data_IF_544071219306
#
_entry.id   IF_544071219306
#
_cell.length_a   1.000
_cell.length_b   1.000
_cell.length_c   1.000
_cell.angle_alpha   90.00
_cell.angle_beta   90.00
_cell.angle_gamma   90.00
#
_symmetry.space_group_name_H-M   'P 1'
#
loop_
_entity.id
_entity.type
_entity.pdbx_description
1 polymer ?
#
# COMPACT_ATOMS: atom_id res chain seq x y z
N UNK A 1 -19.68 10.86 6.86
CA UNK A 1 -18.65 10.66 6.86
C UNK A 1 -18.24 9.40 7.19
N UNK A 2 -17.17 9.28 6.08
CA UNK A 2 -16.76 7.88 6.34
C UNK A 2 -16.08 7.65 7.68
N UNK A 3 -16.07 6.02 7.68
CA UNK A 3 -15.42 4.83 8.91
C UNK A 3 -14.09 5.99 8.69
N UNK A 4 -13.14 5.55 7.44
CA UNK A 4 -11.34 6.33 7.51
C UNK A 4 -11.66 7.85 7.81
N UNK A 5 -12.33 8.73 7.40
CA UNK A 5 -12.51 10.44 7.68
C UNK A 5 -12.22 10.01 9.22
N UNK A 6 -13.31 9.70 10.12
CA UNK A 6 -13.25 9.54 11.06
C UNK A 6 -12.64 9.48 11.97
N UNK A 7 -11.59 8.22 11.48
CA UNK A 7 -10.51 7.43 12.68
C UNK A 7 -9.32 8.96 12.45
N UNK A 8 -9.05 9.42 10.48
CA UNK A 8 -8.21 10.52 10.62
C UNK A 8 -8.26 11.52 11.50
N UNK A 9 -9.54 12.17 12.04
CA UNK A 9 -10.10 12.95 12.80
C UNK A 9 -10.13 13.24 13.89
N UNK A 10 -9.99 11.18 14.94
CA UNK A 10 -9.70 11.15 15.81
C UNK A 10 -8.38 10.85 16.56
N UNK A 11 -7.17 10.00 15.34
CA UNK A 11 -6.08 10.49 15.32
C UNK A 11 -5.59 11.92 15.82
N UNK A 12 -6.17 12.87 14.97
CA UNK A 12 -5.44 14.53 15.11
C UNK A 12 -5.87 14.79 16.27
N UNK A 13 -7.47 13.95 16.98
CA UNK A 13 -7.21 14.82 18.06
C UNK A 13 -6.52 14.26 19.33
N UNK A 14 -6.39 12.87 19.25
CA UNK A 14 -4.93 12.24 19.90
C UNK A 14 -3.62 13.21 19.77
N UNK A 15 -3.64 13.57 18.89
CA UNK A 15 -2.25 14.16 19.18
C UNK A 15 -2.38 15.62 18.75
N UNK A 16 -3.23 16.34 19.33
CA UNK A 16 -3.03 17.60 19.40
C UNK A 16 -2.91 18.70 18.59
N UNK A 17 -3.46 18.04 17.40
CA UNK A 17 -3.43 18.77 16.03
C UNK A 17 -5.33 19.45 15.66
N UNK A 18 -4.99 20.55 15.33
CA UNK A 18 -6.33 21.11 14.82
C UNK A 18 -6.59 20.71 13.14
N UNK A 19 -5.68 20.00 12.67
CA UNK A 19 -6.35 19.76 11.07
C UNK A 19 -5.30 18.82 10.56
N UNK A 20 -5.31 18.67 9.19
CA UNK A 20 -4.27 18.04 8.41
C UNK A 20 -4.24 18.83 7.15
N UNK A 21 -3.09 18.68 6.28
CA UNK A 21 -3.09 18.57 4.93
C UNK A 21 -2.51 17.85 4.43
N UNK A 22 -3.28 16.82 3.39
CA UNK A 22 -2.77 15.35 2.94
C UNK A 22 -2.77 15.85 1.16
N UNK A 23 -1.82 14.99 0.62
CA UNK A 23 -1.28 14.91 -0.44
C UNK A 23 -0.97 14.04 -1.06
N UNK A 24 -0.88 13.26 -0.76
CA UNK A 24 0.03 11.72 -0.88
C UNK A 24 -1.16 11.01 -2.08
N UNK A 25 -1.22 10.21 -2.59
CA UNK A 25 -2.19 9.70 -3.56
C UNK A 25 -2.98 8.80 -2.84
N UNK A 26 -2.22 7.76 -1.98
CA UNK A 26 -2.87 7.19 -0.91
C UNK A 26 -3.44 7.94 0.00
N UNK A 27 -2.99 8.39 1.05
CA UNK A 27 -3.62 8.75 2.08
C UNK A 27 -4.91 9.96 1.08
N UNK A 28 -4.45 10.87 0.00
CA UNK A 28 -5.96 11.51 -0.26
C UNK A 28 -7.02 10.33 -0.82
N UNK A 29 -6.52 9.20 -1.25
CA UNK A 29 -7.54 8.01 -1.50
C UNK A 29 -7.97 7.49 -0.21
N UNK A 30 -7.54 7.47 0.61
CA UNK A 30 -7.86 7.30 2.12
C UNK A 30 -9.10 7.84 2.57
N UNK A 31 -8.57 9.31 2.72
CA UNK A 31 -9.59 10.54 3.11
C UNK A 31 -10.71 10.12 2.42
N UNK A 32 -10.45 10.40 1.13
CA UNK A 32 -11.81 10.61 0.42
C UNK A 32 -12.51 9.74 -0.30
N UNK A 33 -12.13 8.57 -0.50
CA UNK A 33 -12.36 7.45 -1.11
C UNK A 33 -12.17 7.78 -2.65
N UNK A 34 -11.12 8.18 -3.64
CA UNK A 34 -11.26 8.80 -4.80
C UNK A 34 -9.55 8.80 -5.14
N UNK A 35 -9.34 8.26 -6.14
CA UNK A 35 -8.14 7.78 -6.95
C UNK A 35 -7.87 8.86 -8.11
N UNK A 36 -7.63 9.99 -8.18
CA UNK A 36 -7.70 11.25 -9.64
C UNK A 36 -6.30 10.61 -10.47
N UNK A 37 -6.46 10.03 -11.34
CA UNK A 37 -5.38 10.15 -12.24
C UNK A 37 -4.19 10.64 -12.58
N UNK A 38 -4.48 12.08 -12.72
CA UNK A 38 -2.99 12.47 -12.78
C UNK A 38 -2.46 12.14 -11.54
N UNK A 39 -3.04 12.43 -10.33
CA UNK A 39 -2.61 12.90 -8.72
C UNK A 39 -1.83 11.24 -9.04
N UNK A 40 -2.66 10.39 -9.20
CA UNK A 40 -1.97 8.75 -9.30
C UNK A 40 -0.45 8.69 -10.14
N UNK A 41 -0.74 8.94 -11.24
CA UNK A 41 0.55 8.68 -12.46
C UNK A 41 1.31 9.44 -12.28
N UNK A 42 1.24 11.11 -11.97
CA UNK A 42 2.57 11.58 -11.68
C UNK A 42 3.06 11.96 -10.18
N UNK A 43 2.07 11.75 -9.33
CA UNK A 43 2.48 11.10 -7.82
C UNK A 43 3.40 13.02 -7.21
N UNK A 44 2.80 13.79 -7.98
CA UNK A 44 3.03 15.15 -7.79
C UNK A 44 2.68 15.54 -6.38
N UNK A 45 3.26 16.53 -5.07
CA UNK A 45 2.13 16.52 -4.76
C UNK A 45 1.47 18.11 -5.11
N UNK A 46 0.74 18.43 -4.37
CA UNK A 46 -0.27 19.83 -5.04
C UNK A 46 -1.38 19.30 -6.20
N UNK A 47 -1.45 18.37 -6.47
CA UNK A 47 -2.14 17.95 -7.64
C UNK A 47 -3.85 17.99 -7.32
N UNK A 48 -3.34 16.86 -6.11
CA UNK A 48 -4.98 16.79 -5.32
C UNK A 48 -4.55 16.56 -3.70
N UNK A 49 -5.64 17.89 -2.95
CA UNK A 49 -5.13 18.08 -1.68
C UNK A 49 -6.23 18.11 -0.81
N UNK A 50 -6.74 17.62 -0.03
CA UNK A 50 -7.43 17.12 1.07
C UNK A 50 -7.64 17.95 2.27
N UNK A 51 -7.61 18.99 3.05
CA UNK A 51 -7.80 19.63 4.36
C UNK A 51 -8.84 19.64 5.48
N UNK A 52 -8.57 18.65 5.85
CA UNK A 52 -8.92 17.59 7.11
C UNK A 52 -9.11 18.63 8.50
N UNK A 53 -10.39 18.88 8.91
CA UNK A 53 -9.97 19.36 10.31
C UNK A 53 -10.20 18.25 11.42
N UNK A 54 -9.91 18.51 12.94
CA UNK A 54 -9.59 17.39 13.70
C UNK A 54 -11.06 17.85 14.43
N UNK A 55 -12.15 18.75 14.36
CA UNK A 55 -13.35 18.86 14.57
C UNK A 55 -14.40 18.08 13.71
N UNK A 56 -15.33 17.58 14.42
CA UNK A 56 -16.08 17.05 13.71
C UNK A 56 -17.50 17.48 13.08
N UNK A 57 -17.21 18.92 13.15
CA UNK A 57 -18.28 19.58 12.18
C UNK A 57 -18.11 20.27 11.66
N UNK A 58 -16.84 20.59 11.06
CA UNK A 58 -16.03 20.80 10.22
C UNK A 58 -16.08 19.87 8.76
N UNK A 59 -16.75 19.59 7.72
CA UNK A 59 -16.38 19.07 6.46
C UNK A 59 -15.21 19.24 6.38
N UNK A 60 -14.42 18.05 5.36
CA UNK A 60 -13.26 18.00 4.34
C UNK A 60 -13.73 18.50 3.37
N UNK A 61 -12.48 19.77 3.24
CA UNK A 61 -12.59 20.38 2.20
C UNK A 61 -11.25 19.90 1.08
N UNK A 62 -11.56 19.80 -0.21
CA UNK A 62 -10.35 19.61 -0.95
C UNK A 62 -10.87 20.31 -2.31
N UNK A 63 -8.86 20.22 -3.54
CA UNK A 63 -8.96 20.72 -4.65
C UNK A 63 -8.44 19.58 -5.51
N UNK A 64 -8.95 19.65 -6.54
CA UNK A 64 -8.80 18.62 -7.68
C UNK A 64 -8.45 19.65 -8.75
N UNK A 65 -8.12 18.69 -9.90
CA UNK A 65 -8.16 19.44 -11.57
C UNK A 65 -9.53 19.48 -11.91
N UNK A 66 -9.80 20.92 -12.92
CA UNK A 66 -10.99 20.77 -13.11
C UNK A 66 -11.90 19.38 -14.01
N UNK A 67 -10.80 18.75 -14.75
CA UNK A 67 -11.60 17.53 -15.60
C UNK A 67 -11.43 16.43 -14.48
N UNK A 68 -10.84 16.36 -13.65
CA UNK A 68 -10.98 15.55 -11.96
C UNK A 68 -12.80 15.92 -11.57
N UNK A 69 -12.87 16.77 -11.62
CA UNK A 69 -14.30 17.22 -10.48
C UNK A 69 -15.55 16.50 -10.89
N UNK A 70 -15.96 16.70 -11.91
CA UNK A 70 -17.31 15.87 -12.09
C UNK A 70 -17.39 14.05 -11.97
N UNK A 71 -16.14 13.52 -12.12
CA UNK A 71 -15.60 12.20 -11.74
C UNK A 71 -16.31 11.90 -10.26
N UNK A 72 -15.39 13.11 -9.50
CA UNK A 72 -15.08 12.89 -7.79
C UNK A 72 -16.65 13.36 -7.67
N UNK A 73 -17.43 14.51 -7.71
CA UNK A 73 -18.38 14.57 -7.08
C UNK A 73 -19.86 13.50 -7.52
N UNK A 74 -19.45 12.70 -8.71
CA UNK A 74 -20.14 11.82 -8.58
C UNK A 74 -20.67 10.52 -7.44
N UNK A 75 -18.89 10.06 -7.82
CA UNK A 75 -18.63 9.20 -6.28
C UNK A 75 -18.56 9.39 -5.25
N UNK A 76 -18.31 10.93 -4.97
CA UNK A 76 -18.28 11.35 -3.29
C UNK A 76 -19.97 11.59 -2.98
N UNK A 77 -20.97 12.05 -3.79
CA UNK A 77 -22.26 11.95 -3.75
C UNK A 77 -21.88 13.10 -2.04
N UNK A 78 -21.76 14.48 -2.81
CA UNK A 78 -21.84 15.49 -2.03
C UNK A 78 -21.24 15.72 -0.75
N UNK A 79 -20.76 14.70 -0.42
CA UNK A 79 -19.59 14.15 1.10
C UNK A 79 -19.17 15.41 1.37
N UNK A 80 -17.77 15.59 0.37
CA UNK A 80 -17.16 17.30 0.70
C UNK A 80 -17.45 18.15 -0.05
N UNK A 81 -16.46 19.54 0.14
CA UNK A 81 -16.72 20.51 -0.58
C UNK A 81 -15.55 20.63 -1.32
N UNK A 82 -15.78 20.31 -2.43
CA UNK A 82 -14.85 20.11 -3.61
C UNK A 82 -14.59 21.67 -4.45
N UNK A 83 -13.16 21.96 -4.54
CA UNK A 83 -12.63 23.22 -5.44
C UNK A 83 -11.89 22.78 -6.74
N UNK A 84 -12.37 23.07 -7.57
CA UNK A 84 -11.64 22.90 -8.86
C UNK A 84 -10.33 23.90 -9.05
N UNK A 85 -9.28 23.56 -9.71
CA UNK A 85 -8.40 24.67 -10.29
C UNK A 85 -8.28 24.37 -11.77
N UNK A 86 -7.89 25.18 -12.73
CA UNK A 86 -8.24 25.22 -13.87
C UNK A 86 -7.11 24.31 -14.07
N UNK A 87 -6.62 23.73 -15.81
CA UNK A 87 -5.72 23.30 -16.05
C UNK A 87 -5.79 23.52 -17.24
N UNK A 88 -4.57 23.19 -18.20
CA UNK A 88 -4.33 22.65 -19.60
C UNK A 88 -5.95 22.40 -20.18
N UNK A 89 -6.53 21.68 -19.95
CA UNK A 89 -7.66 20.65 -20.00
C UNK A 89 -8.71 21.51 -20.75
N UNK A 90 -9.05 22.15 -19.86
CA UNK A 90 -10.23 23.20 -19.86
C UNK A 90 -11.70 22.47 -20.70
N UNK A 91 -12.17 22.09 -19.56
CA UNK A 91 -13.90 21.17 -20.19
C UNK A 91 -14.41 22.11 -20.25
N UNK A 92 -15.33 22.02 -21.14
CA UNK A 92 -16.11 22.69 -21.67
C UNK A 92 -18.12 22.12 -21.83
N UNK A 93 -18.69 22.69 -21.71
CA UNK A 93 -20.37 21.95 -21.66
C UNK A 93 -20.59 22.08 -22.86
N UNK A 94 -21.50 20.75 -22.90
CA UNK A 94 -21.90 20.99 -24.70
C UNK A 94 -22.61 21.99 -25.21
N UNK A 95 -23.41 23.25 -24.45
CA UNK A 95 -23.94 24.04 -24.17
C UNK A 95 -23.12 25.44 -24.69
N UNK A 96 -22.42 25.31 -24.17
CA UNK A 96 -20.98 26.23 -24.46
C UNK A 96 -20.61 26.42 -25.83
N UNK A 97 -20.36 25.49 -26.48
CA UNK A 97 -19.71 24.19 -27.56
C UNK A 97 -20.99 24.60 -28.79
N UNK A 98 -21.80 24.41 -28.49
CA UNK A 98 -23.73 25.04 -29.27
C UNK A 98 -23.95 25.87 -29.29
N UNK A 99 -23.89 26.90 -28.47
CA UNK A 99 -24.13 27.81 -28.46
C UNK A 99 -23.20 29.25 -28.70
N UNK A 100 -21.46 28.70 -29.21
CA UNK A 100 -20.83 29.40 -29.20
C UNK A 100 -20.38 30.54 -28.40
N UNK A 101 -20.84 30.34 -27.17
CA UNK A 101 -20.26 30.89 -25.81
C UNK A 101 -18.71 31.44 -26.02
N UNK A 102 -18.24 32.76 -26.18
CA UNK A 102 -17.04 32.76 -26.33
C UNK A 102 -16.48 33.05 -24.44
N UNK A 103 -15.78 32.07 -23.98
CA UNK A 103 -14.92 32.06 -22.73
C UNK A 103 -13.54 32.52 -23.12
N UNK A 104 -13.78 33.86 -22.13
CA UNK A 104 -12.10 34.42 -22.24
C UNK A 104 -11.54 33.41 -21.36
N UNK A 105 -10.19 33.76 -22.11
CA UNK A 105 -8.92 32.69 -21.66
C UNK A 105 -8.46 33.62 -20.03
N UNK A 106 -8.51 32.81 -18.75
CA UNK A 106 -8.20 33.52 -17.78
C UNK A 106 -6.61 34.42 -17.98
N UNK A 107 -6.45 35.59 -17.90
CA UNK A 107 -5.35 36.06 -17.65
C UNK A 107 -4.69 35.46 -16.64
N UNK A 108 -4.55 35.04 -15.19
CA UNK A 108 -4.07 34.58 -14.39
C UNK A 108 -5.44 33.58 -13.79
N UNK A 109 -4.37 31.92 -14.13
CA UNK A 109 -5.53 30.73 -13.28
C UNK A 109 -5.00 30.70 -11.80
N UNK A 110 -5.87 30.60 -10.92
CA UNK A 110 -5.65 30.29 -9.79
C UNK A 110 -4.93 28.47 -9.79
N UNK A 111 -3.87 28.44 -9.13
CA UNK A 111 -3.26 27.38 -8.77
C UNK A 111 -3.70 26.55 -7.80
N UNK A 112 -3.15 25.42 -7.59
CA UNK A 112 -4.02 24.39 -6.56
C UNK A 112 -3.59 25.14 -4.71
N UNK A 113 -2.55 25.51 -4.71
CA UNK A 113 -2.03 26.24 -3.94
C UNK A 113 -2.43 27.29 -3.57
N UNK A 114 -3.38 28.30 -4.71
CA UNK A 114 -4.13 29.36 -4.08
C UNK A 114 -5.39 29.24 -3.41
N UNK A 115 -6.22 27.62 -3.77
CA UNK A 115 -7.50 27.22 -3.41
C UNK A 115 -6.69 26.21 -2.22
N UNK A 116 -5.86 25.87 -1.80
CA UNK A 116 -5.29 25.77 -0.81
C UNK A 116 -5.31 26.95 0.44
N UNK A 117 -4.83 27.90 -0.14
CA UNK A 117 -4.69 29.19 1.22
C UNK A 117 -6.08 29.35 1.33
N UNK A 118 -7.32 28.98 0.35
CA UNK A 118 -8.41 29.76 0.70
C UNK A 118 -9.26 28.57 1.93
N UNK A 119 -9.13 27.22 1.57
CA UNK A 119 -9.92 26.06 1.90
C UNK A 119 -8.97 26.59 3.58
N UNK A 120 -7.68 26.28 3.88
CA UNK A 120 -7.27 26.61 5.39
C UNK A 120 -7.92 27.62 6.01
N UNK A 121 -7.67 28.83 5.14
CA UNK A 121 -8.41 29.96 5.67
C UNK A 121 -9.49 30.12 6.53
N UNK A 122 -10.73 29.19 5.50
CA UNK A 122 -12.01 29.25 5.63
C UNK A 122 -12.32 28.24 6.75
N UNK A 123 -11.37 27.15 6.41
CA UNK A 123 -11.83 26.33 8.02
C UNK A 123 -10.80 26.81 9.41
N UNK A 124 -10.21 28.29 9.33
CA UNK A 124 -9.67 28.69 10.82
C UNK A 124 -8.59 28.11 11.02
N UNK A 125 -8.08 27.11 9.99
CA UNK A 125 -6.62 26.58 10.16
C UNK A 125 -5.44 27.28 10.46
N UNK A 126 -5.19 28.77 9.51
CA UNK A 126 -4.36 29.40 9.50
C UNK A 126 -2.85 29.29 10.08
N UNK A 127 -3.61 29.83 11.47
CA UNK A 127 -2.44 29.94 12.77
C UNK A 127 -2.49 28.66 13.75
N UNK A 128 -3.20 27.57 13.09
CA UNK A 128 -3.12 25.95 14.05
C UNK A 128 -1.86 24.99 14.30
N UNK A 129 -1.79 24.17 14.69
CA UNK A 129 -1.40 23.07 14.70
C UNK A 129 -1.49 22.03 13.43
N UNK A 130 -0.68 21.96 12.55
CA UNK A 130 -1.73 20.97 11.05
C UNK A 130 -0.59 20.26 11.10
N UNK A 131 -1.42 18.62 10.91
CA UNK A 131 -0.41 17.67 10.60
C UNK A 131 0.12 18.02 8.55
N UNK A 132 1.26 17.49 8.40
CA UNK A 132 1.77 17.02 7.00
C UNK A 132 2.08 15.76 6.66
N UNK A 133 2.35 15.68 5.77
CA UNK A 133 3.11 14.38 5.22
C UNK A 133 4.55 14.40 4.62
N UNK A 134 5.08 15.08 5.49
CA UNK A 134 6.79 14.94 5.37
C UNK A 134 7.46 14.20 4.74
N UNK A 135 7.05 12.60 4.78
CA UNK A 135 8.11 11.60 4.19
C UNK A 135 7.69 11.91 2.77
N UNK A 136 6.36 12.35 2.25
CA UNK A 136 6.28 12.11 1.09
C UNK A 136 6.73 13.54 0.24
N UNK A 137 5.65 14.59 1.20
CA UNK A 137 6.17 16.61 0.25
C UNK A 137 7.64 17.08 0.00
N UNK A 138 7.96 17.42 -1.09
CA UNK A 138 9.27 17.94 -1.35
C UNK A 138 9.66 19.25 -0.67
N UNK A 139 10.81 19.23 -0.43
CA UNK A 139 11.18 20.64 0.66
C UNK A 139 10.48 21.59 0.18
N UNK A 140 10.59 21.64 -1.25
CA UNK A 140 10.11 23.24 -1.89
C UNK A 140 8.58 23.04 -1.60
N UNK A 141 7.98 22.11 -1.87
CA UNK A 141 6.45 22.49 -1.57
C UNK A 141 5.86 22.89 -0.18
N UNK A 142 6.71 22.33 1.04
CA UNK A 142 7.11 22.21 2.43
C UNK A 142 7.17 23.63 2.99
N UNK A 143 8.21 24.63 2.62
CA UNK A 143 8.37 26.16 2.59
C UNK A 143 7.39 26.60 1.85
N UNK A 144 6.88 26.12 0.30
CA UNK A 144 5.76 27.22 0.00
C UNK A 144 4.53 27.09 1.44
N UNK A 145 4.38 25.74 2.10
CA UNK A 145 3.61 25.85 2.88
C UNK A 145 3.86 26.48 4.31
N UNK A 146 4.97 26.94 4.87
CA UNK A 146 5.14 27.32 5.81
C UNK A 146 5.78 29.40 5.37
N UNK A 147 5.54 29.32 4.30
CA UNK A 147 5.35 30.92 3.62
C UNK A 147 4.03 31.47 3.34
N UNK A 148 3.13 30.20 2.85
CA UNK A 148 1.21 30.75 3.01
C UNK A 148 0.86 30.44 4.36
N UNK A 149 1.51 29.98 5.61
CA UNK A 149 0.95 29.97 6.69
C UNK A 149 2.19 30.36 7.34
N UNK A 150 2.76 31.25 7.64
CA UNK A 150 3.50 31.72 8.95
C UNK A 150 3.59 31.20 9.98
N UNK A 151 2.39 31.67 10.56
CA UNK A 151 2.10 31.27 12.02
C UNK A 151 1.25 29.69 12.84
N UNK A 152 1.10 29.30 10.93
CA UNK A 152 0.59 27.87 11.69
C UNK A 152 2.14 26.99 12.28
N UNK A 153 1.82 26.21 12.88
CA UNK A 153 3.21 25.14 12.99
C UNK A 153 2.45 23.48 12.52
N UNK A 154 3.73 22.83 11.19
CA UNK A 154 3.64 22.26 10.79
C UNK A 154 4.13 20.78 11.56
N UNK A 155 3.04 19.48 11.99
CA UNK A 155 4.31 18.45 12.06
C UNK A 155 3.58 17.36 11.56
N UNK A 156 4.68 16.10 11.36
CA UNK A 156 4.84 15.08 10.31
C UNK A 156 3.69 14.13 10.79
N UNK A 157 2.49 14.01 9.78
CA UNK A 157 1.63 12.95 9.94
C UNK A 157 1.70 11.95 9.35
N UNK A 158 3.14 11.48 8.89
CA UNK A 158 3.25 9.91 7.60
C UNK A 158 2.93 8.91 8.61
N UNK A 159 3.33 9.00 9.50
CA UNK A 159 2.83 7.61 10.71
C UNK A 159 2.01 7.44 11.00
N UNK A 160 1.02 8.69 11.32
CA UNK A 160 -0.30 8.14 11.76
C UNK A 160 -1.13 7.71 10.16
N UNK A 161 -1.20 8.09 9.26
CA UNK A 161 -1.78 7.31 8.36
C UNK A 161 -1.34 5.84 8.49
N UNK A 162 -0.31 5.85 8.11
CA UNK A 162 0.28 4.19 8.20
C UNK A 162 -0.28 3.93 9.78
N UNK A 163 -0.49 3.88 10.67
CA UNK A 163 -1.04 3.78 11.92
C UNK A 163 -2.65 3.50 11.58
N UNK A 164 -3.23 4.24 11.07
CA UNK A 164 -4.87 4.68 10.38
C UNK A 164 -5.41 3.28 9.63
N UNK A 165 -4.25 3.12 8.82
CA UNK A 165 -4.48 1.99 7.45
C UNK A 165 -4.18 0.78 8.33
N UNK A 166 -3.23 0.94 9.20
CA UNK A 166 -3.12 -0.77 9.89
C UNK A 166 -3.95 -1.54 10.36
N UNK A 167 -4.85 -1.24 10.65
CA UNK A 167 -6.34 -1.47 11.00
C UNK A 167 -7.65 -1.42 9.96
N UNK A 168 -8.03 -2.53 9.17
CA UNK A 168 -8.94 -2.53 7.95
C UNK A 168 -10.25 -2.29 8.37
N UNK A 169 -11.68 -1.66 7.56
CA UNK A 169 -12.68 -1.63 7.79
C UNK A 169 -13.10 -2.70 7.24
N UNK A 170 -14.29 -3.18 7.06
CA UNK A 170 -14.77 -4.38 6.32
C UNK A 170 -15.00 -4.47 4.90
N UNK A 171 -15.13 -3.69 4.47
CA UNK A 171 -14.80 -2.99 3.04
C UNK A 171 -13.47 -2.98 2.77
N UNK A 172 -12.31 -2.99 3.50
CA UNK A 172 -11.08 -3.35 3.33
C UNK A 172 -10.86 -4.55 3.00
N UNK A 173 -11.30 -5.66 4.30
CA UNK A 173 -10.89 -6.80 4.49
C UNK A 173 -11.96 -7.43 3.40
N UNK A 174 -13.05 -6.88 2.95
CA UNK A 174 -13.54 -7.76 1.42
C UNK A 174 -12.35 -7.81 0.47
N UNK A 175 -12.07 -6.24 0.37
CA UNK A 175 -11.04 -5.91 -0.59
C UNK A 175 -10.21 -6.85 -1.01
N UNK A 176 -8.79 -7.28 0.12
CA UNK A 176 -7.88 -7.76 0.16
C UNK A 176 -8.33 -9.42 -0.08
N UNK A 177 -9.43 -9.94 0.54
CA UNK A 177 -9.98 -11.06 0.23
C UNK A 177 -9.58 -11.41 -1.27
N UNK A 178 -10.88 -10.47 -1.73
CA UNK A 178 -10.60 -10.26 -3.13
C UNK A 178 -9.46 -10.66 -3.98
N UNK A 179 -8.29 -9.84 -3.68
CA UNK A 179 -6.78 -9.63 -3.94
C UNK A 179 -6.20 -10.77 -4.19
N UNK A 180 -6.54 -11.48 -2.70
CA UNK A 180 -5.70 -12.84 -1.83
C UNK A 180 -6.21 -14.26 -3.18
N UNK A 181 -7.60 -13.96 -3.11
CA UNK A 181 -8.42 -14.84 -3.97
C UNK A 181 -7.60 -15.07 -5.76
N UNK A 182 -7.23 -13.48 -6.18
CA UNK A 182 -6.94 -13.63 -7.49
C UNK A 182 -5.33 -13.96 -7.55
N UNK A 183 -4.58 -13.53 -6.67
CA UNK A 183 -3.12 -13.89 -6.01
C UNK A 183 -3.11 -15.49 -6.41
N UNK A 184 -3.97 -15.82 -5.55
CA UNK A 184 -4.30 -17.85 -5.07
C UNK A 184 -4.01 -18.82 -6.25
N UNK A 185 -5.24 -17.79 -7.63
CA UNK A 185 -5.25 -18.59 -9.10
C UNK A 185 -4.04 -18.20 -10.01
N UNK A 186 -3.43 -17.34 -9.40
CA UNK A 186 -1.79 -16.93 -10.46
C UNK A 186 -0.57 -18.01 -9.85
N UNK A 187 -1.14 -17.94 -8.59
CA UNK A 187 -0.24 -18.86 -7.72
C UNK A 187 -0.48 -20.46 -8.53
N UNK A 188 -1.78 -21.09 -8.22
CA UNK A 188 -2.46 -21.70 -9.02
C UNK A 188 -1.99 -22.15 -10.28
N UNK A 189 -1.85 -21.55 -11.09
CA UNK A 189 -1.68 -21.25 -12.64
C UNK A 189 0.01 -21.74 -12.80
N UNK A 190 0.68 -21.22 -12.31
CA UNK A 190 2.10 -21.10 -11.98
C UNK A 190 2.58 -22.84 -11.36
N UNK A 191 1.89 -23.24 -10.37
CA UNK A 191 2.03 -24.33 -9.93
C UNK A 191 2.00 -25.68 -10.80
N UNK A 192 1.09 -25.43 -11.73
CA UNK A 192 0.88 -26.37 -12.54
C UNK A 192 1.87 -26.35 -14.21
N UNK A 193 2.91 -25.29 -14.36
CA UNK A 193 3.46 -25.58 -15.05
C UNK A 193 4.98 -25.45 -14.52
N UNK A 194 5.46 -25.29 -13.56
CA UNK A 194 6.43 -24.90 -12.58
C UNK A 194 7.01 -26.77 -13.09
N UNK A 195 8.06 -26.76 -13.44
CA UNK A 195 9.04 -28.47 -13.74
C UNK A 195 10.63 -27.79 -13.89
N UNK A 196 10.84 -28.75 -14.62
CA UNK A 196 12.60 -28.91 -15.02
C UNK A 196 12.60 -28.37 -16.38
N UNK A 197 12.97 -27.27 -17.44
CA UNK A 197 13.12 -26.66 -18.00
C UNK A 197 12.16 -25.83 -18.51
N UNK A 198 11.09 -24.99 -17.61
CA UNK A 198 10.36 -24.24 -17.52
C UNK A 198 10.87 -23.00 -17.01
N UNK A 199 11.65 -21.52 -17.87
CA UNK A 199 12.10 -20.61 -16.87
C UNK A 199 11.66 -19.63 -15.97
N UNK A 200 12.17 -18.91 -15.41
CA UNK A 200 11.25 -17.39 -14.53
C UNK A 200 10.31 -16.84 -15.35
N UNK A 201 10.90 -16.37 -16.80
CA UNK A 201 10.08 -15.02 -17.61
C UNK A 201 8.47 -16.17 -17.83
N UNK A 202 8.66 -17.52 -18.21
CA UNK A 202 7.19 -18.04 -18.19
C UNK A 202 6.72 -18.09 -17.12
N UNK A 203 7.30 -18.34 -15.89
CA UNK A 203 6.71 -18.58 -14.61
C UNK A 203 5.82 -17.08 -14.34
N UNK A 204 6.81 -16.09 -14.80
CA UNK A 204 5.88 -14.45 -14.37
C UNK A 204 4.76 -14.35 -15.07
N UNK A 205 5.00 -14.83 -16.51
CA UNK A 205 3.69 -14.41 -17.92
C UNK A 205 2.67 -15.30 -17.32
N UNK A 206 2.85 -16.80 -16.74
CA UNK A 206 1.72 -17.32 -16.33
C UNK A 206 0.78 -16.64 -15.58
N UNK A 207 1.61 -16.02 -14.50
CA UNK A 207 0.86 -15.55 -13.39
C UNK A 207 0.36 -14.03 -13.96
N UNK A 208 1.30 -13.24 -14.35
CA UNK A 208 0.61 -11.98 -14.81
C UNK A 208 -0.82 -12.36 -15.80
N UNK A 209 -0.35 -13.33 -16.89
CA UNK A 209 -1.35 -13.57 -17.52
C UNK A 209 -2.97 -14.10 -16.95
N UNK A 210 -2.85 -14.99 -15.97
CA UNK A 210 -3.88 -15.17 -15.28
C UNK A 210 -4.93 -14.45 -14.04
N UNK A 211 -3.76 -13.35 -13.03
CA UNK A 211 -4.65 -12.32 -12.69
C UNK A 211 -5.23 -11.26 -13.59
N UNK A 212 -4.76 -11.02 -14.34
CA UNK A 212 -5.20 -9.87 -15.61
C UNK A 212 -6.61 -10.67 -15.63
N UNK A 213 -6.66 -11.81 -15.90
CA UNK A 213 -7.68 -12.21 -16.67
C UNK A 213 -8.70 -12.45 -15.26
N UNK A 214 -8.42 -12.26 -14.23
CA UNK A 214 -9.53 -12.78 -13.01
C UNK A 214 -10.42 -11.02 -13.12
N UNK A 215 -9.81 -10.05 -14.07
CA UNK A 215 -10.85 -8.75 -14.11
C UNK A 215 -10.99 -7.90 -12.62
N UNK A 216 -10.13 -8.55 -11.68
CA UNK A 216 -10.51 -7.26 -10.76
C UNK A 216 -8.83 -6.75 -9.73
N UNK A 217 -7.81 -7.31 -10.14
CA UNK A 217 -6.51 -7.26 -9.88
C UNK A 217 -5.44 -7.36 -10.90
N UNK A 218 -4.42 -6.61 -10.81
CA UNK A 218 -3.06 -6.28 -11.63
C UNK A 218 -1.99 -7.04 -10.86
N UNK A 219 -1.08 -7.65 -11.52
CA UNK A 219 0.00 -7.79 -10.64
C UNK A 219 0.95 -6.71 -10.46
N UNK A 220 1.58 -7.10 -9.16
CA UNK A 220 2.42 -5.55 -8.69
C UNK A 220 3.68 -5.97 -10.21
N UNK A 221 4.42 -5.01 -9.64
CA UNK A 221 5.47 -5.19 -10.70
C UNK A 221 6.84 -5.54 -10.15
N UNK A 222 6.80 -5.87 -8.68
CA UNK A 222 7.77 -6.42 -7.87
C UNK A 222 7.58 -7.98 -7.99
N UNK A 223 6.90 -8.48 -8.66
CA UNK A 223 6.88 -10.04 -8.55
C UNK A 223 8.08 -10.89 -8.77
N UNK A 224 8.85 -11.19 -7.95
CA UNK A 224 9.98 -12.28 -7.84
C UNK A 224 9.81 -13.40 -7.85
N UNK A 225 9.87 -13.99 -8.87
CA UNK A 225 9.92 -15.53 -9.48
C UNK A 225 11.44 -15.68 -9.50
N UNK A 226 11.87 -17.19 -9.11
CA UNK A 226 13.29 -17.37 -8.88
C UNK A 226 13.66 -18.51 -8.55
N UNK A 227 14.41 -19.83 -9.27
CA UNK A 227 14.57 -20.74 -9.14
C UNK A 227 16.24 -20.84 -9.17
N UNK A 228 16.57 -22.47 -8.46
CA UNK A 228 17.80 -22.82 -8.44
C UNK A 228 18.65 -21.43 -7.37
N UNK A 229 20.01 -21.05 -7.56
CA UNK A 229 20.91 -19.75 -7.14
C UNK A 229 20.26 -18.71 -7.35
N UNK A 230 19.64 -18.56 -8.52
CA UNK A 230 18.34 -17.04 -8.29
C UNK A 230 18.05 -16.51 -7.02
N UNK A 231 17.28 -17.57 -6.67
CA UNK A 231 16.41 -18.03 -5.17
C UNK A 231 17.10 -17.52 -4.42
N UNK A 232 18.38 -17.15 -3.70
CA UNK A 232 19.18 -16.93 -2.80
C UNK A 232 18.91 -15.46 -2.62
N UNK A 233 18.62 -14.46 -3.26
CA UNK A 233 18.55 -13.64 -3.93
C UNK A 233 17.04 -12.55 -3.95
N UNK A 234 17.51 -11.44 -3.50
CA UNK A 234 16.10 -10.57 -4.27
C UNK A 234 15.95 -10.10 -5.48
N UNK A 235 15.54 -10.66 -6.36
CA UNK A 235 15.98 -10.37 -7.80
C UNK A 235 14.66 -10.24 -8.57
N UNK A 236 14.66 -9.62 -9.62
CA UNK A 236 13.74 -9.59 -10.66
C UNK A 236 14.12 -10.34 -11.61
N UNK A 237 12.83 -11.28 -11.93
CA UNK A 237 13.10 -12.55 -12.91
C UNK A 237 13.41 -12.65 -13.87
N UNK A 238 14.50 -13.41 -14.37
CA UNK A 238 15.48 -13.55 -15.25
C UNK A 238 14.80 -14.46 -16.36
N UNK A 239 16.05 -15.38 -17.19
CA UNK A 239 16.06 -16.30 -18.22
C UNK A 239 16.54 -17.80 -17.32
N UNK A 240 16.46 -17.53 -15.84
CA UNK A 240 16.82 -18.89 -15.62
C UNK A 240 15.81 -20.39 -15.73
N UNK A 241 16.49 -21.62 -15.78
CA UNK A 241 15.38 -22.43 -16.06
C UNK A 241 15.76 -23.03 -15.23
N UNK A 242 14.33 -23.76 -14.48
CA UNK A 242 14.42 -24.80 -13.57
C UNK A 242 14.79 -26.35 -13.71
N UNK A 243 15.98 -26.42 -12.60
CA UNK A 243 16.78 -27.73 -12.65
C UNK A 243 15.64 -29.02 -11.93
N UNK A 244 16.70 -30.20 -12.35
CA UNK A 244 15.87 -31.02 -11.18
C UNK A 244 16.85 -30.50 -9.89
N UNK A 245 15.96 -30.70 -8.72
CA UNK A 245 16.66 -30.51 -7.62
C UNK A 245 16.81 -29.11 -7.02
N UNK A 246 16.26 -28.08 -8.01
CA UNK A 246 15.89 -26.78 -7.34
C UNK A 246 15.05 -26.02 -6.35
N UNK A 247 14.91 -25.40 -5.69
CA UNK A 247 13.55 -24.57 -5.13
C UNK A 247 13.34 -23.69 -6.02
N UNK A 248 12.03 -23.78 -6.21
CA UNK A 248 11.51 -22.30 -6.99
C UNK A 248 10.69 -21.91 -5.93
N UNK A 249 10.89 -20.78 -5.72
CA UNK A 249 10.59 -19.49 -5.07
C UNK A 249 9.56 -18.37 -5.95
N UNK A 250 8.16 -18.42 -5.62
CA UNK A 250 7.19 -17.22 -5.95
C UNK A 250 6.90 -16.50 -5.18
N UNK A 251 7.38 -14.94 -4.90
CA UNK A 251 7.09 -13.93 -4.43
C UNK A 251 6.48 -12.81 -4.63
N UNK A 252 5.39 -12.67 -4.97
CA UNK A 252 4.26 -11.87 -5.83
C UNK A 252 2.78 -11.08 -4.66
N UNK A 253 3.12 -10.29 -5.15
CA UNK A 253 1.57 -9.53 -5.22
C UNK A 253 0.75 -9.37 -6.07
N UNK A 254 -0.53 -9.03 -5.57
CA UNK A 254 -1.40 -7.62 -6.95
C UNK A 254 -1.73 -7.26 -6.52
N UNK A 255 -2.23 -5.81 -7.18
CA UNK A 255 -2.85 -4.59 -6.82
C UNK A 255 -4.49 -4.15 -7.53
N UNK A 256 -5.65 -3.79 -6.43
CA UNK A 256 -6.67 -3.48 -7.05
C UNK A 256 -6.20 -2.98 -8.23
N UNK A 257 -7.11 -3.02 -9.61
CA UNK A 257 -7.04 -2.62 -10.57
C UNK A 257 -7.18 -0.98 -10.53
N UNK A 258 -8.04 -0.49 -9.97
CA UNK A 258 -8.84 1.14 -10.24
C UNK A 258 -8.22 1.50 -8.55
N UNK A 259 -7.70 1.10 -7.50
CA UNK A 259 -7.23 1.66 -6.52
C UNK A 259 -6.04 1.26 -5.62
N UNK A 260 -5.48 1.68 -4.89
CA UNK A 260 -3.96 1.44 -4.10
C UNK A 260 -3.54 -0.19 -3.40
N UNK A 261 -4.64 -0.73 -3.20
CA UNK A 261 -4.82 -1.56 -2.30
C UNK A 261 -3.66 -2.66 -3.48
N UNK A 262 -2.76 -3.43 -2.22
CA UNK A 262 -1.89 -3.82 -2.55
C UNK A 262 -1.92 -5.66 -1.58
N UNK A 263 -1.34 -6.43 -2.30
CA UNK A 263 -1.23 -8.01 -1.37
C UNK A 263 0.17 -8.06 -1.57
N UNK A 264 0.65 -9.20 -0.89
CA UNK A 264 1.77 -10.01 -0.43
C UNK A 264 2.16 -11.38 -0.01
N UNK A 265 2.59 -12.23 -0.64
CA UNK A 265 2.08 -13.69 -0.60
C UNK A 265 3.20 -14.49 -1.67
N UNK A 266 3.89 -15.59 -0.67
CA UNK A 266 5.03 -16.04 -1.43
C UNK A 266 4.92 -18.00 -1.41
N UNK A 267 5.07 -18.19 -1.98
CA UNK A 267 5.43 -19.51 -2.02
C UNK A 267 6.12 -20.72 -2.63
N UNK A 268 7.21 -21.57 -1.80
CA UNK A 268 8.47 -22.38 -2.52
C UNK A 268 7.59 -23.83 -2.85
N UNK A 269 8.25 -24.08 -3.56
CA UNK A 269 8.33 -25.65 -4.11
C UNK A 269 9.74 -26.40 -4.35
N UNK A 270 10.28 -27.54 -3.92
CA UNK A 270 11.20 -28.16 -4.34
C UNK A 270 11.01 -29.16 -5.36
N UNK A 271 11.73 -29.01 -6.42
CA UNK A 271 11.64 -29.95 -7.40
C UNK A 271 12.56 -31.08 -7.29
N UNK A 272 12.15 -32.79 -7.32
CA UNK A 272 12.52 -33.72 -7.77
C UNK A 272 14.22 -33.90 -7.43
N UNK A 273 14.66 -35.18 -6.66
CA UNK A 273 16.01 -35.06 -6.72
C UNK A 273 16.51 -33.66 -5.74
N UNK A 274 16.24 -33.00 -5.06
CA UNK A 274 16.98 -31.54 -4.12
C UNK A 274 17.73 -32.48 -3.10
N UNK A 275 18.53 -31.77 -2.45
CA UNK A 275 19.60 -32.46 -1.16
C UNK A 275 18.51 -32.21 0.03
N UNK A 276 17.98 -33.70 0.69
CA UNK A 276 17.31 -33.80 1.84
C UNK A 276 17.61 -32.72 2.85
N UNK A 277 18.38 -32.06 2.66
CA UNK A 277 18.15 -30.99 3.97
C UNK A 277 17.66 -29.77 3.37
N UNK A 278 17.06 -29.42 2.20
CA UNK A 278 16.34 -28.55 1.37
C UNK A 278 14.68 -29.07 2.24
N UNK A 279 14.46 -29.99 2.12
CA UNK A 279 13.30 -30.52 2.69
C UNK A 279 12.83 -30.28 3.96
N UNK A 280 13.90 -30.96 4.86
CA UNK A 280 14.17 -30.45 6.09
C UNK A 280 13.82 -29.03 6.53
N UNK A 281 14.45 -27.79 5.62
CA UNK A 281 15.15 -26.53 6.11
C UNK A 281 12.92 -25.80 5.51
N UNK A 282 12.40 -26.41 3.95
CA UNK A 282 11.15 -25.98 3.71
C UNK A 282 10.24 -26.05 4.95
N UNK A 283 10.34 -27.66 5.32
CA UNK A 283 9.13 -28.08 6.56
C UNK A 283 8.92 -27.38 7.84
N UNK A 284 10.71 -26.96 8.23
CA UNK A 284 10.87 -26.16 9.80
C UNK A 284 10.19 -24.87 9.48
N UNK A 285 10.48 -24.05 8.41
CA UNK A 285 9.94 -22.66 7.61
C UNK A 285 8.58 -23.16 7.57
N UNK A 286 7.75 -23.65 7.27
CA UNK A 286 6.52 -23.80 7.39
C UNK A 286 5.80 -23.69 8.14
N UNK A 287 6.13 -24.85 8.97
CA UNK A 287 5.83 -25.05 10.87
C UNK A 287 5.98 -23.63 11.60
N UNK A 288 7.14 -23.24 11.58
CA UNK A 288 7.79 -21.95 11.95
C UNK A 288 6.35 -20.92 11.49
N UNK A 289 6.02 -20.65 10.15
CA UNK A 289 4.65 -19.81 10.08
C UNK A 289 3.50 -20.19 10.69
N UNK A 290 3.13 -21.29 10.42
CA UNK A 290 1.70 -22.04 11.14
C UNK A 290 1.57 -21.76 12.57
N UNK A 291 3.12 -21.55 13.30
CA UNK A 291 2.93 -21.94 14.66
C UNK A 291 2.48 -20.02 14.87
N UNK A 292 3.30 -19.00 14.08
CA UNK A 292 3.50 -17.90 14.16
C UNK A 292 1.70 -17.55 13.52
N UNK A 293 1.13 -17.75 12.69
CA UNK A 293 -0.56 -17.48 12.45
C UNK A 293 -1.21 -17.94 13.59
N UNK A 294 -0.73 -19.08 13.83
CA UNK A 294 -1.98 -20.08 15.04
C UNK A 294 -1.68 -18.93 16.32
N UNK A 295 -0.59 -18.63 16.53
CA UNK A 295 -0.75 -17.59 18.22
C UNK A 295 -1.24 -16.41 17.79
N UNK A 296 -1.45 -15.55 16.49
CA UNK A 296 -1.87 -14.20 16.41
C UNK A 296 -3.42 -14.01 16.42
N UNK A 297 -3.30 -13.48 17.73
CA UNK A 297 -4.70 -12.80 18.09
C UNK A 297 -4.84 -11.41 18.39
N UNK A 298 -6.10 -10.80 18.92
CA UNK A 298 -5.97 -9.51 19.07
C UNK A 298 -5.46 -9.66 21.13
N UNK A 299 -4.27 -8.31 21.03
CA UNK A 299 -3.68 -8.10 22.45
C UNK A 299 -2.67 -8.76 22.43
N UNK A 300 -1.73 -9.76 21.75
CA UNK A 300 -0.52 -10.18 21.61
C UNK A 300 0.36 -9.02 21.09
N UNK A 301 1.49 -9.04 21.63
CA UNK A 301 2.19 -8.16 21.43
C UNK A 301 3.39 -8.55 20.21
N UNK A 302 3.18 -7.90 19.29
CA UNK A 302 3.53 -8.19 17.76
C UNK A 302 5.37 -8.82 17.59
N UNK A 303 5.76 -8.37 18.54
CA UNK A 303 7.51 -8.89 18.89
C UNK A 303 7.27 -10.71 19.56
N UNK A 304 6.71 -10.55 20.04
CA UNK A 304 6.17 -12.45 20.23
C UNK A 304 6.19 -13.02 18.83
N UNK A 305 5.30 -12.39 18.00
CA UNK A 305 5.26 -13.22 16.48
C UNK A 305 6.43 -13.44 16.00
N UNK A 306 7.58 -12.65 15.92
CA UNK A 306 8.56 -12.75 15.79
C UNK A 306 9.72 -13.97 16.79
N UNK A 307 9.65 -13.96 18.03
CA UNK A 307 10.07 -14.88 18.54
C UNK A 307 9.81 -16.62 18.54
N UNK A 308 8.06 -16.16 18.10
CA UNK A 308 7.84 -18.18 17.73
C UNK A 308 8.19 -18.16 16.65
N UNK A 309 8.92 -17.65 15.26
CA UNK A 309 8.89 -18.32 14.04
C UNK A 309 10.92 -18.17 14.35
N UNK A 310 10.91 -17.03 14.31
CA UNK A 310 12.25 -17.19 14.62
C UNK A 310 13.41 -18.13 15.27
N UNK A 311 12.49 -18.32 16.50
CA UNK A 311 13.43 -18.77 17.92
C UNK A 311 13.61 -20.22 17.41
N UNK A 312 12.06 -21.07 16.69
CA UNK A 312 12.38 -21.82 16.35
C UNK A 312 12.57 -22.44 15.29
N UNK A 313 13.01 -21.40 14.04
CA UNK A 313 13.69 -21.98 12.93
C UNK A 313 14.98 -21.69 13.68
N UNK A 314 15.72 -21.42 14.16
CA UNK A 314 17.04 -21.33 14.63
C UNK A 314 17.44 -22.59 15.89
N UNK A 315 16.47 -23.18 16.63
CA UNK A 315 16.47 -24.48 17.34
C UNK A 315 17.07 -25.52 16.24
N UNK A 316 16.76 -25.27 14.94
CA UNK A 316 17.36 -25.92 14.34
C UNK A 316 18.55 -26.00 13.06
N UNK A 317 18.37 -24.61 12.58
CA UNK A 317 19.32 -24.09 12.02
C UNK A 317 20.04 -22.56 12.50
N UNK A 318 21.23 -22.80 13.43
CA UNK A 318 21.29 -21.85 14.10
C UNK A 318 22.09 -20.45 13.36
N UNK A 319 22.45 -20.80 12.20
CA UNK A 319 22.68 -19.87 11.07
C UNK A 319 21.48 -18.80 10.95
N UNK A 320 20.69 -19.40 10.77
CA UNK A 320 19.45 -18.54 10.70
C UNK A 320 18.96 -16.91 10.94
N UNK A 321 18.91 -16.19 10.45
CA UNK A 321 19.45 -14.74 10.60
C UNK A 321 18.08 -13.96 9.66
N UNK A 322 17.24 -13.50 10.16
CA UNK A 322 16.19 -12.39 9.66
C UNK A 322 15.96 -11.31 10.31
N UNK A 323 15.84 -10.19 10.31
CA UNK A 323 15.25 -8.66 11.01
C UNK A 323 14.23 -8.88 11.27
N UNK A 324 12.79 -9.21 10.64
CA UNK A 324 11.47 -9.47 10.84
C UNK A 324 10.96 -10.83 10.10
N UNK A 325 9.84 -11.14 10.48
CA UNK A 325 9.10 -12.09 10.33
C UNK A 325 7.89 -11.72 9.68
N UNK A 326 7.60 -10.56 8.73
CA UNK A 326 6.36 -9.88 8.20
C UNK A 326 6.39 -8.76 8.50
N UNK A 327 4.83 -8.17 8.35
CA UNK A 327 4.40 -6.80 7.84
C UNK A 327 3.36 -6.24 7.97
N UNK A 328 3.03 -4.96 8.47
CA UNK A 328 1.45 -4.77 7.64
C UNK A 328 1.69 -4.23 6.36
N UNK A 329 0.69 -4.35 5.58
CA UNK A 329 0.11 -3.81 4.11
C UNK A 329 -0.78 -3.36 4.12
N UNK A 330 -1.29 -2.99 2.94
CA UNK A 330 -2.18 -1.39 2.93
C UNK A 330 -2.71 -1.23 1.42
N UNK A 331 -1.71 -0.17 0.98
CA UNK A 331 -1.71 1.08 0.15
C UNK A 331 -0.24 0.84 -0.63
N UNK A 332 -0.39 0.61 -1.81
CA UNK A 332 0.93 1.12 -2.54
C UNK A 332 1.32 2.17 -2.67
N UNK A 333 2.77 2.55 -3.29
CA UNK A 333 3.25 1.45 -3.51
C UNK A 333 4.08 0.66 -3.23
N UNK A 334 4.62 1.31 -2.01
CA UNK A 334 5.39 0.08 -1.17
C UNK A 334 4.64 -1.12 -0.40
N UNK A 335 5.00 -2.51 -0.74
CA UNK A 335 4.31 -3.53 -0.28
C UNK A 335 4.36 -3.31 1.25
N UNK A 336 5.42 -3.16 1.96
CA UNK A 336 5.99 -3.60 3.32
C UNK A 336 5.00 -2.19 3.80
N UNK A 337 4.50 -2.25 5.07
CA UNK A 337 4.74 -1.06 5.90
C UNK A 337 4.54 -1.70 7.64
N UNK A 338 4.79 -0.24 8.41
CA UNK A 338 4.70 -0.81 9.62
C UNK A 338 3.36 -0.84 10.20
N UNK A 339 2.69 -1.89 11.47
CA UNK A 339 4.24 -2.46 12.27
C UNK A 339 4.88 -3.99 11.43
N UNK A 340 6.26 -3.78 11.74
CA UNK A 340 6.96 -4.63 11.17
C UNK A 340 6.84 -5.87 12.51
N UNK A 341 6.62 -7.33 11.96
CA UNK A 341 6.99 -8.42 13.16
C UNK A 341 8.20 -8.85 13.31
N UNK A 342 9.03 -7.71 14.24
CA UNK A 342 10.45 -7.67 14.69
C UNK A 342 10.59 -7.68 16.21
N UNK A 343 11.62 -7.75 16.68
CA UNK A 343 11.74 -7.84 17.67
C UNK A 343 11.60 -7.07 18.92
N UNK A 344 11.48 -5.78 18.50
CA UNK A 344 11.09 -4.54 19.12
C UNK A 344 9.62 -3.79 18.67
N UNK A 345 9.10 -4.46 17.99
CA UNK A 345 7.64 -3.60 17.98
C UNK A 345 6.48 -4.20 19.37
N UNK A 346 6.22 -3.45 20.08
CA UNK A 346 5.70 -4.13 21.25
C UNK A 346 4.17 -3.45 21.18
N UNK A 347 3.72 -3.18 20.03
CA UNK A 347 2.71 -2.74 20.05
C UNK A 347 1.72 -4.05 19.86
N UNK A 348 0.28 -4.28 20.92
CA UNK A 348 -0.36 -5.10 20.41
C UNK A 348 -0.97 -5.29 19.45
N UNK A 349 -1.26 -6.96 18.35
CA UNK A 349 -2.23 -7.00 17.59
C UNK A 349 -3.73 -6.77 18.03
N UNK A 350 -4.06 -5.67 17.15
CA UNK A 350 -5.53 -5.26 16.94
C UNK A 350 -6.65 -6.14 16.06
N UNK A 351 -7.96 -6.27 16.45
CA UNK A 351 -9.16 -6.85 15.26
C UNK A 351 -8.91 -5.87 14.30
N UNK A 352 -8.95 -6.84 13.14
CA UNK A 352 -9.08 -6.00 11.68
C UNK A 352 -7.45 -5.57 11.57
N UNK A 353 -6.35 -5.71 12.22
CA UNK A 353 -5.32 -6.20 11.22
C UNK A 353 -5.10 -7.44 10.00
N UNK A 354 -4.45 -6.84 8.69
CA UNK A 354 -4.02 -7.39 8.27
C UNK A 354 -2.66 -7.56 7.80
N UNK A 355 -1.86 -8.57 7.65
CA UNK A 355 -0.16 -8.76 7.93
C UNK A 355 -0.05 -10.04 7.06
N UNK A 356 0.94 -9.35 6.44
CA UNK A 356 1.77 -10.36 5.71
C UNK A 356 2.83 -11.24 6.36
N UNK A 357 2.68 -12.35 7.01
CA UNK A 357 3.68 -13.03 7.68
C UNK A 357 3.87 -14.26 7.36
N UNK A 358 5.75 -13.85 7.25
CA UNK A 358 6.38 -14.43 5.86
C UNK A 358 7.63 -14.97 6.84
N UNK A 359 8.02 -16.25 6.47
CA UNK A 359 9.80 -17.15 7.24
C UNK A 359 10.45 -17.14 5.40
N UNK A 360 10.97 -16.49 5.52
CA UNK A 360 12.27 -16.31 4.16
C UNK A 360 13.50 -17.34 4.81
N UNK A 361 14.33 -17.95 4.12
CA UNK A 361 15.51 -18.50 4.17
C UNK A 361 16.28 -18.50 2.86
N UNK A 362 17.35 -17.53 2.55
CA UNK A 362 18.16 -17.36 1.59
C UNK A 362 19.66 -17.61 2.19
N UNK A 363 19.66 -18.78 1.28
CA UNK A 363 21.10 -19.67 1.22
C UNK A 363 22.23 -19.01 0.21
N UNK A 364 23.06 -17.79 0.28
CA UNK A 364 23.74 -17.45 -0.48
C UNK A 364 24.45 -17.94 -1.95
N UNK A 365 24.25 -17.94 -2.92
CA UNK A 365 25.11 -18.69 -4.16
C UNK A 365 24.24 -20.75 -3.77
N UNK A 366 22.80 -20.56 -3.51
CA UNK A 366 22.56 -22.01 -3.41
C UNK A 366 21.04 -21.79 -3.79
N UNK A 367 20.20 -21.47 -2.71
CA UNK A 367 18.88 -21.28 -3.29
C UNK A 367 18.23 -20.34 -2.22
N UNK A 368 16.78 -20.23 -2.24
CA UNK A 368 16.39 -19.40 -1.14
C UNK A 368 14.96 -19.94 -1.01
N UNK A 369 14.10 -19.69 -0.03
CA UNK A 369 12.56 -20.17 0.24
C UNK A 369 11.93 -18.52 0.94
N UNK A 370 10.48 -18.26 0.33
CA UNK A 370 9.64 -17.43 1.09
C UNK A 370 8.40 -18.48 1.16
N UNK A 371 7.95 -18.22 2.31
CA UNK A 371 6.64 -18.77 2.75
C UNK A 371 5.98 -17.66 3.66
N UNK A 372 4.97 -17.16 2.87
CA UNK A 372 4.23 -15.98 3.34
C UNK A 372 2.61 -16.21 2.83
N UNK A 373 1.69 -15.79 3.74
CA UNK A 373 0.44 -15.29 3.65
C UNK A 373 -0.42 -14.45 3.96
N UNK A 374 -1.17 -13.66 3.67
CA UNK A 374 -1.99 -12.70 4.43
C UNK A 374 -2.95 -13.06 4.95
N UNK A 375 -2.52 -12.57 6.38
CA UNK A 375 -3.77 -12.84 7.59
C UNK A 375 -4.50 -11.66 8.63
N UNK A 376 -5.87 -11.75 8.74
CA UNK A 376 -6.44 -11.06 9.21
C UNK A 376 -6.30 -11.84 10.89
N UNK A 377 -6.77 -10.63 11.64
CA UNK A 377 -6.28 -10.54 12.84
C UNK A 377 -7.81 -10.29 13.50
#
# INVERSE_FOLDING_TARGET
MLPKENRIKELLREKGLDGAIVSSPENFHYVTGFAGHQHTVSRQAGFSIAVVSAREDVPTQLTTMDFEVPTFEIKSAGRFIVRKYDTWVGVKTWDEIANGAVVPAPAVMESSSDILAKMVREMDLADKKLGVELDYLPVGYYNNLCGMFPEAKFENISELFVYARSVKTPEEIEMFRTLCRAADEGFTAVSRIARPGVSERELVNEFRRTVIATGVAAPSSWSMFSTGESGSRLTIPGDAVIQKGDVVKFDAGVNAEFDFYTTDTSRAWVMEGADPALYKLKDRLYEAQRRMIAAAKPGLPICDLYHIAYDYVKEMFPSYRRGHQGHSISMGPATAEAPYINPTTTRPLEAGMVLAMEVPCYIGGVQGFNIEDMVLI
#
